data_IF_162565146100
#
_entry.id   IF_162565146100
#
_cell.length_a   1.000
_cell.length_b   1.000
_cell.length_c   1.000
_cell.angle_alpha   90.00
_cell.angle_beta   90.00
_cell.angle_gamma   90.00
#
_symmetry.space_group_name_H-M   'P 1'
#
loop_
_entity.id
_entity.type
_entity.pdbx_description
1 polymer ?
#
# COMPACT_ATOMS: atom_id res chain seq x y z
N UNK A 1 -44.71 18.24 56.26
CA UNK A 1 -44.08 16.90 55.49
C UNK A 1 -43.48 17.01 53.99
N UNK A 2 -44.05 17.95 53.31
CA UNK A 2 -43.23 17.85 52.15
C UNK A 2 -41.81 18.16 51.62
N UNK A 3 -41.48 18.80 52.19
CA UNK A 3 -39.98 19.68 52.46
C UNK A 3 -38.84 18.45 52.83
N UNK A 4 -39.27 17.05 53.61
CA UNK A 4 -38.55 15.79 53.97
C UNK A 4 -38.45 14.95 52.61
N UNK A 5 -39.61 14.88 51.80
CA UNK A 5 -40.00 13.72 50.74
C UNK A 5 -38.84 14.40 49.22
N UNK A 6 -38.95 15.72 49.77
CA UNK A 6 -38.46 16.41 48.59
C UNK A 6 -36.50 16.15 49.02
N UNK A 7 -36.01 16.06 50.26
CA UNK A 7 -34.85 16.36 50.51
C UNK A 7 -34.01 14.47 49.93
N UNK A 8 -34.97 13.90 50.77
CA UNK A 8 -34.94 12.14 50.07
C UNK A 8 -34.67 12.07 48.76
N UNK A 9 -35.75 12.42 47.87
CA UNK A 9 -35.87 12.16 46.29
C UNK A 9 -34.45 13.15 45.87
N UNK A 10 -34.18 14.09 46.58
CA UNK A 10 -32.73 14.70 45.74
C UNK A 10 -31.88 13.94 45.97
N UNK A 11 -31.61 13.33 46.75
CA UNK A 11 -30.56 12.05 47.07
C UNK A 11 -30.31 10.89 46.51
N UNK A 12 -31.49 10.16 46.03
CA UNK A 12 -31.57 9.06 45.01
C UNK A 12 -31.05 9.98 43.80
N UNK A 13 -31.49 11.29 43.05
CA UNK A 13 -30.79 11.82 42.17
C UNK A 13 -29.38 11.72 42.14
N UNK A 14 -28.68 12.05 43.28
CA UNK A 14 -27.29 11.61 43.48
C UNK A 14 -26.63 10.14 43.22
N UNK A 15 -27.13 9.50 44.06
CA UNK A 15 -26.18 7.93 43.67
C UNK A 15 -26.67 7.03 42.35
N UNK A 16 -27.75 7.81 41.69
CA UNK A 16 -27.66 6.93 40.60
C UNK A 16 -27.14 7.58 38.90
N UNK A 17 -26.19 8.29 39.54
CA UNK A 17 -25.24 8.98 38.33
C UNK A 17 -23.75 8.73 38.18
N UNK A 18 -23.23 7.86 38.56
CA UNK A 18 -22.06 8.03 38.46
C UNK A 18 -21.54 6.61 38.93
N UNK A 19 -21.93 5.43 37.99
CA UNK A 19 -21.30 4.46 37.62
C UNK A 19 -21.07 3.69 35.89
N UNK A 20 -21.09 4.80 34.87
CA UNK A 20 -20.75 4.46 33.60
C UNK A 20 -20.67 5.71 32.91
N UNK A 21 -19.16 6.28 33.20
CA UNK A 21 -18.81 7.42 32.72
C UNK A 21 -17.65 7.02 31.24
N UNK A 22 -17.11 7.54 30.66
CA UNK A 22 -16.55 7.38 29.73
C UNK A 22 -16.17 5.59 28.88
N UNK A 23 -16.69 5.93 27.35
CA UNK A 23 -15.91 5.37 26.75
C UNK A 23 -14.35 5.10 26.37
N UNK A 24 -13.62 4.59 26.94
CA UNK A 24 -11.87 4.50 26.42
C UNK A 24 -11.68 4.31 25.41
N UNK A 25 -11.52 5.43 24.64
CA UNK A 25 -11.06 5.10 22.82
C UNK A 25 -9.83 4.90 23.24
N UNK A 26 -9.28 3.54 23.08
CA UNK A 26 -7.68 3.09 23.09
C UNK A 26 -7.45 1.51 22.70
N UNK A 27 -8.28 0.86 21.77
CA UNK A 27 -7.56 -0.23 21.00
C UNK A 27 -7.92 -0.38 19.87
N UNK A 28 -7.05 0.38 19.21
CA UNK A 28 -7.11 -0.32 17.29
C UNK A 28 -7.20 -1.10 16.99
N UNK A 29 -8.47 -1.31 16.40
CA UNK A 29 -8.99 -2.08 15.09
C UNK A 29 -7.50 -3.15 14.87
N UNK A 30 -7.43 -4.23 15.64
CA UNK A 30 -6.97 -5.47 14.95
C UNK A 30 -7.82 -6.58 14.08
N UNK A 31 -8.99 -5.30 13.06
CA UNK A 31 -9.09 -6.32 11.85
C UNK A 31 -8.01 -6.55 10.88
N UNK A 32 -7.10 -7.93 11.46
CA UNK A 32 -6.27 -8.54 10.67
C UNK A 32 -7.51 -8.86 9.98
N UNK A 33 -8.11 -8.53 9.15
CA UNK A 33 -8.74 -9.44 7.85
C UNK A 33 -7.56 -10.25 6.82
N UNK A 34 -8.16 -11.22 6.08
CA UNK A 34 -7.22 -11.67 5.77
C UNK A 34 -5.88 -10.49 5.16
N UNK A 35 -4.69 -10.30 5.53
CA UNK A 35 -3.79 -9.98 4.68
C UNK A 35 -3.69 -10.31 3.15
N UNK A 36 -4.09 -9.27 2.27
CA UNK A 36 -4.15 -9.08 1.12
C UNK A 36 -2.67 -9.92 0.40
N UNK A 37 -2.41 -10.96 0.88
CA UNK A 37 -1.18 -10.92 0.11
C UNK A 37 -0.27 -10.02 -0.81
N UNK A 38 0.19 -8.67 -0.36
CA UNK A 38 1.00 -7.66 -0.81
C UNK A 38 2.01 -8.15 -1.82
N UNK A 39 1.06 -8.84 -3.12
CA UNK A 39 1.98 -9.37 -4.65
C UNK A 39 3.10 -8.24 -4.63
N UNK A 40 4.06 -8.32 -4.44
CA UNK A 40 5.16 -7.65 -4.71
C UNK A 40 5.72 -7.77 -5.32
N UNK A 41 5.81 -6.71 -6.95
CA UNK A 41 6.41 -6.66 -7.80
C UNK A 41 7.71 -8.07 -7.58
N UNK A 42 7.81 -8.25 -8.87
CA UNK A 42 9.49 -8.69 -8.57
C UNK A 42 10.36 -8.12 -9.23
N UNK A 43 11.69 -8.30 -8.84
CA UNK A 43 12.32 -7.29 -9.26
C UNK A 43 13.45 -7.65 -10.33
N UNK A 44 13.84 -6.40 -11.06
CA UNK A 44 14.94 -6.87 -12.31
C UNK A 44 16.54 -6.70 -11.46
N UNK A 45 17.15 -8.09 -11.42
CA UNK A 45 18.12 -8.32 -11.02
C UNK A 45 19.43 -7.85 -11.84
N UNK A 46 19.25 -8.43 -13.22
CA UNK A 46 20.28 -7.91 -14.23
C UNK A 46 19.62 -7.50 -15.46
N UNK A 47 20.42 -7.34 -16.36
CA UNK A 47 20.03 -6.56 -17.94
C UNK A 47 21.36 -7.39 -18.70
N UNK A 48 20.64 -7.98 -19.37
CA UNK A 48 21.85 -9.14 -20.12
C UNK A 48 21.86 -8.61 -22.13
N UNK A 49 22.39 -7.85 -22.65
CA UNK A 49 22.49 -7.83 -24.23
C UNK A 49 23.15 -8.78 -24.80
N UNK A 50 22.89 -10.02 -26.03
CA UNK A 50 23.22 -10.75 -26.20
C UNK A 50 22.83 -10.62 -27.70
N UNK A 51 24.01 -11.26 -28.38
CA UNK A 51 23.74 -11.78 -30.02
C UNK A 51 23.63 -10.23 -30.93
N UNK A 52 23.71 -8.81 -29.99
CA UNK A 52 23.71 -7.79 -31.00
C UNK A 52 25.42 -7.78 -31.70
N UNK A 53 25.36 -7.13 -33.09
CA UNK A 53 26.48 -7.34 -33.87
C UNK A 53 26.91 -5.60 -34.19
N UNK A 54 25.32 -4.86 -34.26
CA UNK A 54 25.49 -3.36 -34.83
C UNK A 54 25.48 -2.36 -34.02
N UNK A 55 24.92 -2.55 -32.83
CA UNK A 55 24.34 -1.97 -31.67
C UNK A 55 25.26 -2.26 -30.52
N UNK A 56 25.87 -1.62 -29.83
CA UNK A 56 26.38 -2.32 -28.58
C UNK A 56 25.37 -2.41 -27.56
N UNK A 57 25.44 -2.76 -26.44
CA UNK A 57 24.84 -3.52 -25.38
C UNK A 57 24.33 -1.99 -24.92
N UNK A 58 25.25 -1.12 -24.36
CA UNK A 58 24.61 0.32 -23.64
C UNK A 58 23.61 0.80 -24.52
N UNK A 59 23.88 1.00 -25.75
CA UNK A 59 23.13 1.88 -26.48
C UNK A 59 21.04 0.80 -26.48
N UNK A 60 22.04 -0.36 -26.67
CA UNK A 60 20.08 -1.36 -26.44
C UNK A 60 19.75 -0.90 -25.19
N UNK A 61 20.14 -1.22 -23.75
CA UNK A 61 19.61 -0.59 -22.58
C UNK A 61 19.25 0.94 -22.17
N UNK A 62 20.30 2.22 -22.90
CA UNK A 62 19.78 3.44 -22.96
C UNK A 62 18.30 3.77 -23.79
N UNK A 63 18.65 2.61 -24.15
CA UNK A 63 16.81 2.45 -25.29
C UNK A 63 15.62 2.25 -24.60
N UNK A 64 15.65 1.30 -23.82
CA UNK A 64 14.85 0.95 -23.21
C UNK A 64 14.45 1.36 -21.83
N UNK A 65 13.04 1.13 -21.21
CA UNK A 65 12.38 2.10 -19.89
C UNK A 65 13.06 1.26 -18.84
N UNK A 66 12.56 -0.17 -18.93
CA UNK A 66 13.19 -0.98 -18.18
C UNK A 66 14.74 -0.96 -17.03
N UNK A 67 14.77 -0.87 -16.15
CA UNK A 67 16.25 -1.04 -15.16
C UNK A 67 16.50 -2.02 -14.20
N UNK A 68 17.69 -2.29 -13.84
CA UNK A 68 18.17 -3.04 -13.05
C UNK A 68 17.74 -2.31 -11.68
N UNK A 69 17.22 -3.05 -11.01
CA UNK A 69 16.21 -2.80 -9.37
C UNK A 69 14.59 -2.20 -9.71
N UNK A 70 14.22 -1.76 -11.02
CA UNK A 70 13.36 -1.48 -10.79
C UNK A 70 11.80 -2.19 -10.97
N UNK A 71 10.86 -2.03 -10.48
CA UNK A 71 10.11 -3.38 -10.55
C UNK A 71 9.50 -4.05 -11.52
N UNK A 72 9.55 -5.24 -12.46
CA UNK A 72 9.18 -5.95 -13.22
C UNK A 72 7.40 -5.60 -13.44
N UNK A 73 7.48 -4.37 -15.06
CA UNK A 73 6.01 -4.47 -15.47
C UNK A 73 6.04 -4.63 -16.99
N UNK A 74 4.81 -5.31 -16.88
CA UNK A 74 4.90 -6.14 -18.79
C UNK A 74 4.11 -5.49 -19.66
N UNK A 75 3.72 -4.22 -18.95
CA UNK A 75 3.27 -2.77 -20.14
C UNK A 75 4.59 -2.22 -20.09
N UNK A 76 5.49 -2.44 -19.23
CA UNK A 76 7.08 -1.39 -19.68
C UNK A 76 7.83 -2.20 -20.99
N UNK A 77 7.66 -3.52 -20.37
CA UNK A 77 8.56 -4.43 -21.82
C UNK A 77 7.76 -4.55 -22.72
N UNK A 78 6.67 -4.70 -22.36
CA UNK A 78 5.86 -4.33 -24.29
C UNK A 78 6.64 -3.03 -24.98
N UNK A 79 6.41 -1.82 -24.14
CA UNK A 79 6.95 -0.87 -24.95
C UNK A 79 8.48 -0.79 -25.31
N UNK A 80 9.29 -1.06 -24.29
CA UNK A 80 10.21 -1.50 -24.29
C UNK A 80 10.78 -2.42 -25.91
N UNK A 81 10.23 -3.48 -26.28
CA UNK A 81 9.96 -4.16 -27.18
C UNK A 81 9.86 -3.62 -28.58
N UNK A 82 8.60 -2.67 -28.58
CA UNK A 82 8.07 -1.83 -29.63
C UNK A 82 9.37 -0.76 -29.87
N UNK A 83 9.63 -0.34 -29.08
CA UNK A 83 10.80 1.05 -29.18
C UNK A 83 12.04 0.56 -29.73
N UNK A 84 12.37 -0.78 -29.29
CA UNK A 84 13.34 -0.82 -30.26
C UNK A 84 13.12 -1.51 -31.39
N UNK A 85 12.25 -2.54 -31.90
CA UNK A 85 11.64 -2.38 -33.34
C UNK A 85 12.03 -1.44 -34.38
N UNK A 86 11.28 -0.11 -33.69
CA UNK A 86 11.22 1.39 -34.35
C UNK A 86 12.31 1.78 -34.71
N UNK A 87 13.79 0.75 -34.06
CA UNK A 87 15.11 1.49 -34.28
C UNK A 87 15.40 1.28 -35.38
N UNK A 88 14.94 -0.05 -36.20
CA UNK A 88 15.10 -0.43 -37.36
C UNK A 88 16.49 -1.54 -37.66
N UNK A 89 17.27 -1.69 -36.29
CA UNK A 89 18.15 -2.51 -36.21
C UNK A 89 17.94 -3.77 -35.75
N UNK A 90 16.43 -4.19 -35.64
CA UNK A 90 16.01 -5.42 -35.08
C UNK A 90 15.02 -6.18 -36.04
N UNK A 91 15.12 -7.32 -36.42
CA UNK A 91 13.33 -8.26 -36.69
C UNK A 91 13.40 -9.65 -36.47
#
# INVERSE_FOLDING_TARGET
MLRRIFIIAFFIFLFLSFTVFSPLSAQKESEQGPAASATSLPFVRAIEVQGNKTISSNTVISKMKTRVGSPYQENIISDDLKRLYLLGFFS
#
